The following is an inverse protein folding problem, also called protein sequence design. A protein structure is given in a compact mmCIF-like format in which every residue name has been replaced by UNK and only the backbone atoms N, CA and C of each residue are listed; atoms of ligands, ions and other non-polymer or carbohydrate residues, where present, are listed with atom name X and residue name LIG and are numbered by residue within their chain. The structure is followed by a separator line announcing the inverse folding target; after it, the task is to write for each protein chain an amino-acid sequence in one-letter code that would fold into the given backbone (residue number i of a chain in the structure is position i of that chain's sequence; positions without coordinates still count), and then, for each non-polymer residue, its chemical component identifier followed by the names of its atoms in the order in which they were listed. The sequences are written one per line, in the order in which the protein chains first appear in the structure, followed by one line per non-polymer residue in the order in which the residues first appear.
data_IF_578764073981
#
_entry.id   IF_578764073981
#
_cell.length_a   1.000
_cell.length_b   1.000
_cell.length_c   1.000
_cell.angle_alpha   90.00
_cell.angle_beta   90.00
_cell.angle_gamma   90.00
#
_symmetry.space_group_name_H-M   'P 1'
#
loop_
_entity.id
_entity.type
_entity.pdbx_description
1 polymer ?
#
# COMPACT_ATOMS: atom_id res chain seq x y z
N UNK A 1 -20.54 -4.75 -0.73
CA UNK A 1 -19.16 -5.14 -1.12
C UNK A 1 -18.79 -3.70 -1.70
N UNK A 2 -17.54 -3.42 -1.92
CA UNK A 2 -17.28 -2.08 -2.35
C UNK A 2 -17.52 -2.08 -4.57
N UNK A 3 -17.91 -0.76 -4.77
CA UNK A 3 -17.99 -1.55 -6.07
C UNK A 3 -16.14 -1.47 -6.97
N UNK A 4 -15.31 -1.26 -6.44
CA UNK A 4 -13.70 -1.78 -6.56
C UNK A 4 -13.53 -2.81 -6.98
N UNK A 5 -14.17 -4.20 -6.39
CA UNK A 5 -14.74 -5.47 -5.95
C UNK A 5 -13.14 -5.95 -5.36
N UNK A 6 -12.57 -5.18 -4.58
CA UNK A 6 -11.36 -5.44 -3.50
C UNK A 6 -12.36 -6.32 -2.49
N UNK A 7 -13.01 -5.92 -1.98
CA UNK A 7 -13.42 -7.03 -1.03
C UNK A 7 -13.53 -8.29 -1.05
N UNK A 8 -13.89 -8.52 -2.47
CA UNK A 8 -14.20 -10.39 -2.67
C UNK A 8 -12.72 -11.01 -3.05
N UNK A 9 -11.67 -10.57 -2.77
CA UNK A 9 -10.33 -11.14 -3.35
C UNK A 9 -10.06 -11.87 -1.84
N UNK A 10 -9.45 -13.22 -2.71
CA UNK A 10 -9.50 -14.35 -1.72
C UNK A 10 -8.46 -13.94 -0.27
N UNK A 11 -7.30 -13.09 -0.79
CA UNK A 11 -6.17 -13.32 0.23
C UNK A 11 -6.44 -11.75 0.41
N UNK A 12 -5.78 -11.79 1.86
CA UNK A 12 -5.60 -10.58 2.50
C UNK A 12 -4.57 -9.50 2.03
N UNK A 13 -3.16 -10.48 1.84
CA UNK A 13 -2.42 -10.13 0.70
C UNK A 13 -2.73 -8.94 -0.64
N UNK A 14 -3.46 -10.27 -1.58
CA UNK A 14 -3.98 -9.53 -2.84
C UNK A 14 -4.86 -7.70 -2.37
N UNK A 15 -5.54 -8.28 -1.35
CA UNK A 15 -6.77 -6.79 -1.10
C UNK A 15 -5.65 -5.81 -0.68
N UNK A 16 -4.57 -5.99 0.24
CA UNK A 16 -3.47 -4.62 0.60
C UNK A 16 -3.26 -4.46 -0.63
N UNK A 17 -2.15 -4.79 -1.71
CA UNK A 17 -1.66 -4.43 -2.71
C UNK A 17 -2.66 -3.99 -3.51
N UNK A 18 -3.57 -4.06 -3.82
CA UNK A 18 -5.17 -3.60 -4.52
C UNK A 18 -4.98 -2.31 -3.85
N UNK A 19 -5.18 -2.07 -2.81
CA UNK A 19 -5.46 -0.45 -2.26
C UNK A 19 -4.65 -0.06 -2.61
N UNK A 20 -3.07 -0.24 -2.10
CA UNK A 20 -2.07 0.35 -2.04
C UNK A 20 -1.92 0.90 -3.70
N UNK A 21 -1.87 0.28 -4.78
CA UNK A 21 -2.40 0.57 -5.98
C UNK A 21 -3.15 1.57 -6.23
N UNK A 22 -4.35 1.30 -5.75
CA UNK A 22 -5.41 2.53 -5.95
C UNK A 22 -5.02 3.46 -5.49
N UNK A 23 -4.22 3.77 -4.46
CA UNK A 23 -3.95 4.81 -3.52
C UNK A 23 -2.58 5.86 -4.13
N UNK A 24 -2.13 4.78 -4.79
CA UNK A 24 -1.01 5.26 -5.61
C UNK A 24 -1.61 6.21 -6.86
N UNK A 25 -2.90 5.83 -7.86
CA UNK A 25 -3.26 6.13 -8.36
C UNK A 25 -4.18 7.36 -8.38
N UNK A 26 -5.10 7.74 -7.02
CA UNK A 26 -5.51 8.54 -6.23
C UNK A 26 -4.76 9.98 -5.68
N UNK A 27 -3.37 9.28 -5.76
CA UNK A 27 -2.41 10.60 -5.22
C UNK A 27 -2.05 11.36 -6.90
N UNK A 28 -1.70 10.45 -8.09
CA UNK A 28 -1.76 11.13 -9.15
C UNK A 28 -2.56 11.91 -9.81
N UNK A 29 -4.05 11.17 -10.06
CA UNK A 29 -5.16 11.92 -10.24
C UNK A 29 -5.66 13.65 -9.38
N UNK A 30 -5.18 13.30 -7.89
CA UNK A 30 -5.15 14.39 -7.22
C UNK A 30 -4.26 15.50 -7.32
N UNK A 31 -2.69 14.74 -7.72
CA UNK A 31 -1.95 16.32 -8.62
C UNK A 31 -2.28 16.59 -10.37
N UNK A 32 -3.35 16.09 -11.13
CA UNK A 32 -3.45 16.71 -11.78
C UNK A 32 -4.93 17.99 -11.73
N UNK A 33 -5.76 17.56 -10.75
CA UNK A 33 -6.06 18.59 -9.99
C UNK A 33 -5.99 19.71 -9.22
N UNK A 34 -4.39 19.60 -8.74
CA UNK A 34 -3.92 20.26 -7.99
C UNK A 34 -2.55 19.79 -8.19
N UNK A 35 -1.51 20.68 -9.01
CA UNK A 35 -0.41 20.11 -9.24
C UNK A 35 1.06 20.19 -8.20
N UNK A 36 1.26 19.07 -8.26
CA UNK A 36 2.67 19.52 -7.07
C UNK A 36 1.51 18.94 -5.73
N UNK A 37 0.69 18.62 -5.50
CA UNK A 37 0.49 18.18 -4.16
C UNK A 37 1.00 17.18 -3.61
N UNK A 38 1.13 15.87 -4.12
CA UNK A 38 2.09 15.07 -3.78
C UNK A 38 3.32 14.74 -4.29
N UNK A 39 4.51 15.28 -3.71
CA UNK A 39 5.67 14.49 -4.11
C UNK A 39 6.13 13.38 -4.64
N UNK A 40 5.46 12.52 -4.06
CA UNK A 40 5.67 11.09 -4.69
C UNK A 40 4.52 10.44 -4.66
N UNK A 41 3.87 9.86 -5.90
CA UNK A 41 3.31 9.13 -5.89
C UNK A 41 2.98 7.79 -6.32
N UNK A 42 4.05 7.11 -6.24
CA UNK A 42 4.69 5.52 -6.41
C UNK A 42 4.81 4.95 -5.11
N UNK A 43 4.49 3.81 -5.19
CA UNK A 43 4.25 3.36 -3.54
C UNK A 43 5.25 1.99 -3.59
N UNK A 44 6.16 2.40 -2.93
CA UNK A 44 6.93 0.98 -2.19
C UNK A 44 6.15 0.31 -0.73
N UNK A 45 5.78 -0.80 -1.05
CA UNK A 45 5.41 -1.71 -0.11
C UNK A 45 5.97 -2.34 0.67
N UNK A 46 7.54 -2.30 0.22
CA UNK A 46 8.63 -3.26 0.92
C UNK A 46 8.51 -2.03 2.33
N UNK A 47 8.55 -0.56 2.54
CA UNK A 47 8.20 0.42 3.68
C UNK A 47 7.61 0.12 4.53
N UNK A 48 6.71 -0.88 4.41
CA UNK A 48 5.78 -1.03 5.03
C UNK A 48 6.14 -1.72 6.19
N UNK A 49 5.62 -1.02 7.61
CA UNK A 49 6.37 -2.49 8.99
C UNK A 49 5.79 -3.89 8.81
N UNK A 50 4.55 -4.11 8.68
CA UNK A 50 3.89 -5.38 7.96
C UNK A 50 3.16 -5.63 7.00
N UNK A 51 3.29 -7.01 6.60
CA UNK A 51 2.20 -6.92 5.62
C UNK A 51 1.78 -8.53 6.18
N UNK A 52 0.23 -8.80 5.03
CA UNK A 52 0.17 -10.56 4.75
C UNK A 52 0.95 -11.04 4.41
N UNK A 53 1.27 -12.12 4.60
CA UNK A 53 1.72 -13.22 4.11
C UNK A 53 0.77 -13.88 2.51
N UNK A 54 1.52 -14.28 1.72
CA UNK A 54 1.22 -14.56 0.22
C UNK A 54 0.10 -15.62 0.53
N UNK A 55 -0.56 -15.68 -0.20
CA UNK A 55 -1.88 -16.66 -0.31
C UNK A 55 -1.87 -17.54 1.18
N UNK A 56 -2.62 -16.55 2.14
CA UNK A 56 -2.88 -17.05 3.22
C UNK A 56 -3.21 -15.30 4.16
N UNK A 57 -4.65 -15.94 5.19
CA UNK A 57 -5.40 -15.38 5.81
C UNK A 57 -5.13 -15.14 7.18
N UNK A 58 -4.22 -15.72 6.97
CA UNK A 58 -3.96 -16.03 9.24
C UNK A 58 -3.29 -14.82 9.91
N UNK A 59 -3.89 -14.35 10.73
CA UNK A 59 -3.19 -13.04 11.09
C UNK A 59 -1.61 -13.37 12.21
N UNK A 60 -1.29 -14.73 12.38
CA UNK A 60 -0.19 -15.19 13.10
C UNK A 60 1.48 -15.18 11.83
N UNK A 61 0.67 -15.47 10.30
CA UNK A 61 1.22 -15.45 9.47
C UNK A 61 2.07 -13.94 8.86
N UNK A 62 1.42 -12.61 9.80
CA UNK A 62 2.03 -11.46 9.08
C UNK A 62 3.74 -11.79 8.49
N UNK A 63 4.16 -10.92 7.52
CA UNK A 63 5.74 -10.76 7.43
C UNK A 63 5.89 -9.47 8.03
N UNK A 64 6.90 -9.47 8.80
CA UNK A 64 7.31 -8.07 8.95
C UNK A 64 8.64 -7.52 8.52
N UNK A 65 8.46 -6.29 8.21
CA UNK A 65 9.65 -5.55 7.71
C UNK A 65 10.59 -5.43 8.70
N UNK A 66 11.76 -5.93 8.88
CA UNK A 66 12.84 -5.14 10.17
C UNK A 66 12.97 -3.46 9.90
N UNK A 67 12.42 -2.95 9.24
CA UNK A 67 13.01 -1.67 8.59
C UNK A 67 14.44 -1.25 8.91
N UNK A 68 15.01 -2.24 8.81
CA UNK A 68 16.71 -1.96 8.67
C UNK A 68 17.43 -0.49 8.13
N UNK A 69 17.36 0.50 9.32
CA UNK A 69 18.04 1.57 8.72
C UNK A 69 17.11 2.74 8.90
N UNK A 70 15.89 2.35 9.80
CA UNK A 70 15.06 3.31 10.03
C UNK A 70 13.26 3.56 9.42
N UNK A 71 12.65 4.10 10.36
CA UNK A 71 11.77 4.54 9.76
C UNK A 71 11.67 5.73 8.79
N UNK A 72 11.33 5.70 7.64
CA UNK A 72 11.52 6.28 6.75
C UNK A 72 9.93 7.16 7.01
N UNK A 73 10.11 8.41 6.66
CA UNK A 73 8.74 9.59 6.61
C UNK A 73 7.98 9.77 5.41
N UNK A 74 6.62 9.43 5.24
CA UNK A 74 5.81 9.53 3.93
C UNK A 74 5.72 8.47 3.58
N UNK A 75 6.36 7.45 4.50
CA UNK A 75 5.80 5.96 3.79
C UNK A 75 4.74 5.01 3.66
N UNK A 76 4.41 4.35 2.82
CA UNK A 76 4.91 4.13 2.03
C UNK A 76 5.04 4.56 0.68
N UNK A 77 4.79 6.02 0.55
CA UNK A 77 5.24 7.00 -0.13
C UNK A 77 6.59 8.05 0.22
N UNK A 78 7.50 7.64 0.88
CA UNK A 78 8.97 7.90 0.98
C UNK A 78 9.45 8.62 0.07
N UNK A 79 10.21 10.10 0.03
CA UNK A 79 11.00 10.11 -1.06
C UNK A 79 12.33 9.73 -1.45
#
# INVERSE_FOLDING_TARGET
MALNGISTLQYKRDRQDQKLALASTDRTDANTVTPGRYAVTSVDATELPTRYASNDNTHSNIIDNPNTGGLKNGRPFAP
#
